data_IF_089052529811
#
_entry.id   IF_089052529811
#
_cell.length_a   1.000
_cell.length_b   1.000
_cell.length_c   1.000
_cell.angle_alpha   90.00
_cell.angle_beta   90.00
_cell.angle_gamma   90.00
#
_symmetry.space_group_name_H-M   'P 1'
#
loop_
_entity.id
_entity.type
_entity.pdbx_description
1 polymer ?
#
# COMPACT_ATOMS: atom_id res chain seq x y z
N UNK A 1 -48.84 34.93 29.73
CA UNK A 1 -47.51 34.80 28.50
C UNK A 1 -47.87 35.07 27.33
N UNK A 2 -48.14 35.84 26.65
CA UNK A 2 -48.92 35.82 24.67
C UNK A 2 -47.69 35.64 24.23
N UNK A 3 -47.90 34.63 23.68
CA UNK A 3 -46.78 33.81 22.47
C UNK A 3 -47.18 34.42 21.05
N UNK A 4 -46.58 35.49 20.51
CA UNK A 4 -46.21 35.47 19.22
C UNK A 4 -45.97 34.49 18.11
N UNK A 5 -47.01 34.10 17.65
CA UNK A 5 -46.91 32.71 16.39
C UNK A 5 -46.78 33.23 14.87
N UNK A 6 -46.06 33.16 14.20
CA UNK A 6 -45.96 33.41 12.80
C UNK A 6 -45.45 32.01 11.94
N UNK A 7 -45.61 31.58 10.76
CA UNK A 7 -45.42 30.80 9.71
C UNK A 7 -43.27 30.65 9.15
N UNK A 8 -43.08 32.39 9.28
CA UNK A 8 -42.17 32.38 8.74
C UNK A 8 -41.53 33.78 8.58
N UNK A 9 -40.64 34.31 8.70
CA UNK A 9 -39.55 35.87 8.89
C UNK A 9 -38.92 36.21 7.19
N UNK A 10 -39.72 36.75 6.63
CA UNK A 10 -39.11 37.14 5.21
C UNK A 10 -38.03 38.42 5.12
N UNK A 11 -37.29 38.64 4.68
CA UNK A 11 -36.50 39.49 4.36
C UNK A 11 -37.74 40.66 3.33
N UNK A 12 -37.19 41.94 3.73
CA UNK A 12 -38.54 42.70 2.77
C UNK A 12 -38.62 42.39 1.32
N UNK A 13 -38.05 41.86 0.62
CA UNK A 13 -37.86 41.26 -0.56
C UNK A 13 -38.65 40.44 -0.91
N UNK A 14 -39.39 39.76 0.49
CA UNK A 14 -40.13 38.55 0.10
C UNK A 14 -38.97 37.09 -0.16
N UNK A 15 -37.68 37.35 -0.42
CA UNK A 15 -36.47 35.77 -0.51
C UNK A 15 -35.68 36.06 0.93
N UNK A 16 -35.53 34.85 1.29
CA UNK A 16 -34.87 34.69 2.49
C UNK A 16 -35.62 34.86 3.65
N UNK A 17 -34.94 34.24 4.55
CA UNK A 17 -35.38 34.61 6.44
C UNK A 17 -35.52 33.53 6.85
N UNK A 18 -36.48 33.65 8.03
CA UNK A 18 -36.34 31.82 8.51
C UNK A 18 -37.37 31.62 8.63
N UNK A 19 -37.85 30.50 8.00
CA UNK A 19 -39.14 29.23 7.74
C UNK A 19 -39.46 28.38 8.55
N UNK A 20 -40.31 28.37 8.99
CA UNK A 20 -40.83 26.81 9.82
C UNK A 20 -42.39 25.79 9.42
N UNK A 21 -41.84 24.81 9.03
CA UNK A 21 -43.11 24.11 8.00
C UNK A 21 -43.88 23.34 9.02
N UNK A 22 -44.84 22.56 8.46
CA UNK A 22 -46.01 22.17 9.24
C UNK A 22 -45.50 20.70 10.38
N UNK A 23 -44.33 20.21 9.46
CA UNK A 23 -43.41 19.25 10.60
C UNK A 23 -42.33 20.03 11.57
N UNK A 24 -42.72 21.38 11.68
CA UNK A 24 -42.12 21.58 12.60
C UNK A 24 -40.56 21.87 11.96
N UNK A 25 -39.97 21.55 11.38
CA UNK A 25 -38.09 21.84 10.70
C UNK A 25 -38.40 23.61 10.56
N UNK A 26 -36.70 24.16 10.80
CA UNK A 26 -36.84 25.28 10.55
C UNK A 26 -35.93 25.62 8.96
N UNK A 27 -36.37 26.42 8.42
CA UNK A 27 -35.02 26.89 6.94
C UNK A 27 -34.35 28.40 7.46
N UNK A 28 -33.61 28.25 7.27
CA UNK A 28 -32.64 29.74 6.86
C UNK A 28 -32.30 29.64 5.90
N UNK A 29 -33.43 30.65 5.68
CA UNK A 29 -32.80 31.12 3.25
C UNK A 29 -33.03 29.61 2.68
N UNK A 30 -34.10 28.94 3.45
CA UNK A 30 -34.94 28.08 2.86
C UNK A 30 -36.24 27.79 3.35
N UNK A 31 -36.99 27.62 1.82
CA UNK A 31 -38.59 27.63 1.94
C UNK A 31 -39.04 26.56 2.30
N UNK A 32 -38.43 25.49 2.04
CA UNK A 32 -38.51 23.84 2.11
C UNK A 32 -37.74 23.26 2.86
N UNK A 33 -37.50 23.49 4.15
CA UNK A 33 -36.08 22.33 4.85
C UNK A 33 -36.46 21.04 4.92
N UNK A 34 -35.61 20.32 4.53
CA UNK A 34 -35.29 18.43 4.20
C UNK A 34 -35.54 18.40 5.79
N UNK A 35 -35.04 18.77 6.91
CA UNK A 35 -34.47 18.40 7.91
C UNK A 35 -35.02 19.29 8.65
N UNK A 36 -34.58 18.60 10.81
CA UNK A 36 -35.22 19.58 11.38
C UNK A 36 -34.08 21.36 11.49
N UNK A 37 -33.18 21.77 10.92
CA UNK A 37 -32.85 22.46 10.77
C UNK A 37 -31.87 22.81 9.16
N UNK A 38 -32.48 23.61 8.04
CA UNK A 38 -31.81 23.81 6.98
C UNK A 38 -31.25 25.32 6.70
N UNK A 39 -30.44 25.51 6.15
CA UNK A 39 -29.66 26.78 6.35
C UNK A 39 -29.31 26.43 4.95
N UNK A 40 -29.72 27.73 3.64
CA UNK A 40 -29.32 27.69 2.23
C UNK A 40 -29.85 26.51 1.32
N UNK A 41 -30.97 25.69 1.58
CA UNK A 41 -31.09 24.71 0.72
C UNK A 41 -30.51 23.29 0.52
N UNK A 42 -29.88 23.19 2.06
CA UNK A 42 -29.20 22.04 1.64
C UNK A 42 -27.88 22.18 2.09
N UNK A 43 -27.73 23.48 2.15
CA UNK A 43 -25.64 23.69 2.61
C UNK A 43 -25.27 23.35 3.98
N UNK A 44 -26.20 23.93 4.94
CA UNK A 44 -26.12 22.83 5.79
C UNK A 44 -27.67 22.40 6.79
N UNK A 45 -27.29 21.25 7.29
CA UNK A 45 -28.42 20.29 7.51
C UNK A 45 -28.43 19.46 8.57
N UNK A 46 -29.02 19.88 10.11
CA UNK A 46 -29.03 18.67 10.54
C UNK A 46 -30.46 17.95 11.10
N UNK A 47 -30.44 16.82 10.55
CA UNK A 47 -31.69 15.98 10.76
C UNK A 47 -31.99 15.62 12.10
N UNK A 48 -33.49 14.82 12.48
CA UNK A 48 -33.59 13.97 13.25
C UNK A 48 -32.92 13.37 14.67
N UNK A 49 -31.05 12.73 13.82
CA UNK A 49 -30.49 12.06 14.90
C UNK A 49 -29.26 13.06 15.30
N UNK A 50 -29.45 14.37 14.82
CA UNK A 50 -28.32 15.22 15.24
C UNK A 50 -27.13 15.42 14.49
N UNK A 51 -27.56 14.52 13.42
CA UNK A 51 -26.46 14.43 12.07
C UNK A 51 -26.33 16.05 11.37
N UNK A 52 -25.01 16.85 11.04
CA UNK A 52 -25.00 17.62 10.22
C UNK A 52 -24.55 17.19 9.27
N UNK A 53 -24.67 17.99 8.01
CA UNK A 53 -24.41 17.81 6.47
C UNK A 53 -23.50 19.52 6.63
N UNK A 54 -22.70 19.22 5.70
CA UNK A 54 -22.61 20.39 5.34
C UNK A 54 -21.70 20.31 4.07
N UNK A 55 -21.69 20.97 2.81
CA UNK A 55 -20.51 20.84 1.86
C UNK A 55 -18.92 20.97 2.12
N UNK A 56 -18.84 22.01 3.18
CA UNK A 56 -17.63 22.30 3.39
C UNK A 56 -17.33 23.06 4.76
N UNK A 57 -16.37 22.41 5.70
CA UNK A 57 -16.58 22.96 6.76
C UNK A 57 -14.72 23.56 6.98
N UNK A 58 -15.08 25.07 7.27
CA UNK A 58 -13.44 25.35 7.52
C UNK A 58 -13.53 25.42 9.28
N UNK A 59 -12.98 25.13 9.67
CA UNK A 59 -12.81 24.83 11.39
C UNK A 59 -11.38 24.45 11.63
N UNK A 60 -11.16 25.35 12.92
CA UNK A 60 -9.50 25.32 13.52
C UNK A 60 -9.25 24.19 13.92
N UNK A 61 -10.32 23.41 14.33
CA UNK A 61 -10.72 22.02 15.36
C UNK A 61 -11.70 21.46 15.13
N UNK A 62 -11.78 20.36 14.92
CA UNK A 62 -13.04 19.16 14.65
C UNK A 62 -12.58 18.22 15.60
N UNK A 63 -13.85 18.04 16.67
CA UNK A 63 -13.79 17.70 17.96
C UNK A 63 -14.25 16.00 17.17
N UNK A 64 -14.17 15.14 17.92
CA UNK A 64 -14.43 13.84 18.12
C UNK A 64 -14.99 13.19 16.21
N UNK A 65 -13.77 13.50 15.46
CA UNK A 65 -14.13 13.23 13.84
C UNK A 65 -13.23 12.23 14.07
N UNK A 66 -13.69 10.75 12.71
CA UNK A 66 -12.32 10.04 12.46
C UNK A 66 -11.33 10.62 12.28
N UNK A 67 -9.75 10.23 12.37
CA UNK A 67 -8.54 10.78 11.82
C UNK A 67 -8.60 10.91 10.84
N UNK A 68 -8.38 12.59 10.67
CA UNK A 68 -7.88 13.02 9.05
C UNK A 68 -6.94 12.75 8.50
N UNK A 69 -5.95 11.99 9.09
CA UNK A 69 -5.06 11.09 8.71
C UNK A 69 -4.67 10.05 9.18
N UNK A 70 -4.22 8.84 8.38
CA UNK A 70 -3.53 7.76 8.68
C UNK A 70 -5.10 7.04 8.21
N UNK A 71 -6.35 7.03 7.78
CA UNK A 71 -7.10 6.69 7.16
C UNK A 71 -6.73 5.44 6.24
N UNK A 72 -6.05 5.64 5.54
CA UNK A 72 -5.66 4.32 4.31
C UNK A 72 -5.06 3.30 5.06
N UNK A 73 -5.26 1.79 5.02
CA UNK A 73 -4.58 0.84 6.12
C UNK A 73 -3.45 0.16 4.79
N UNK A 74 -3.92 0.45 3.80
CA UNK A 74 -3.21 0.22 2.77
C UNK A 74 -1.71 0.99 2.57
N UNK A 75 -0.84 0.32 2.58
CA UNK A 75 1.00 0.80 2.38
C UNK A 75 1.66 0.99 1.39
N UNK A 76 1.84 2.07 0.28
CA UNK A 76 2.27 1.92 -0.77
C UNK A 76 0.99 2.25 -1.90
N UNK A 77 -0.06 2.95 -1.77
CA UNK A 77 -0.77 2.80 -2.17
C UNK A 77 -0.96 3.58 -3.42
N UNK A 78 0.18 4.64 -3.44
CA UNK A 78 0.03 5.79 -4.58
C UNK A 78 1.14 4.99 -5.48
N UNK A 79 1.45 4.04 -5.15
CA UNK A 79 3.25 3.24 -5.23
C UNK A 79 4.55 4.06 -6.17
N UNK A 80 4.65 4.93 -4.78
CA UNK A 80 5.96 5.57 -5.15
C UNK A 80 6.89 5.30 -4.85
N UNK A 81 6.89 4.15 -3.88
CA UNK A 81 8.17 3.60 -3.23
C UNK A 81 8.36 1.85 -4.12
N UNK A 82 9.56 1.91 -4.41
CA UNK A 82 10.22 1.09 -5.82
C UNK A 82 11.60 0.29 -5.03
N UNK A 83 11.60 -0.16 -3.60
CA UNK A 83 12.73 -0.66 -3.16
C UNK A 83 13.26 -1.85 -4.44
N UNK A 84 12.10 -2.93 -4.52
CA UNK A 84 12.94 -3.54 -5.46
C UNK A 84 12.78 -3.79 -6.96
N UNK A 85 12.20 -2.37 -7.26
CA UNK A 85 12.03 -2.08 -8.88
C UNK A 85 11.14 -1.54 -8.82
N UNK A 86 10.89 -1.61 -10.56
CA UNK A 86 9.14 -1.27 -11.00
C UNK A 86 8.52 -2.11 -11.80
N UNK A 87 9.34 -3.12 -12.05
CA UNK A 87 8.72 -4.16 -12.41
C UNK A 87 9.09 -5.34 -12.45
N UNK A 88 7.96 -6.41 -12.95
CA UNK A 88 8.15 -7.78 -12.04
C UNK A 88 7.54 -8.93 -13.05
N UNK A 89 7.88 -10.17 -13.52
CA UNK A 89 7.07 -10.77 -14.50
C UNK A 89 7.68 -12.34 -13.39
N UNK A 90 7.71 -12.39 -12.58
CA UNK A 90 7.63 -13.79 -11.37
C UNK A 90 6.79 -13.25 -10.82
N UNK A 91 6.04 -14.35 -10.78
CA UNK A 91 4.68 -14.62 -9.73
C UNK A 91 5.16 -15.08 -8.25
N UNK A 92 3.86 -14.25 -7.62
CA UNK A 92 4.30 -14.86 -6.47
C UNK A 92 5.38 -14.03 -4.67
N UNK A 93 5.76 -13.18 -6.02
CA UNK A 93 6.86 -12.01 -5.27
C UNK A 93 6.19 -10.88 -5.50
N UNK A 94 6.97 -9.99 -4.32
CA UNK A 94 6.59 -8.44 -4.37
C UNK A 94 7.11 -7.48 -5.25
N UNK A 95 6.51 -6.31 -6.14
CA UNK A 95 6.83 -5.80 -7.60
C UNK A 95 7.76 -4.24 -6.54
N UNK A 96 6.39 -3.58 -6.65
CA UNK A 96 7.19 -2.24 -5.75
C UNK A 96 6.60 -2.59 -4.20
N UNK A 97 7.12 -2.27 -3.64
CA UNK A 97 6.81 -2.01 -2.27
C UNK A 97 5.55 -2.43 -1.78
N UNK A 98 5.29 -3.33 -0.59
CA UNK A 98 4.25 -3.90 -0.18
C UNK A 98 3.08 -5.00 -0.82
N UNK A 99 3.33 -4.40 -2.33
CA UNK A 99 2.16 -5.24 -3.28
C UNK A 99 2.77 -6.76 -4.33
N UNK A 100 2.14 -7.87 -4.12
CA UNK A 100 2.49 -8.85 -4.25
C UNK A 100 2.26 -9.54 -5.25
N UNK A 101 1.94 -9.97 -6.41
CA UNK A 101 1.71 -10.92 -7.23
C UNK A 101 1.07 -12.26 -6.76
N UNK A 102 0.34 -12.64 -7.57
CA UNK A 102 -0.35 -14.09 -8.03
C UNK A 102 -0.71 -14.32 -8.92
N UNK A 103 -0.80 -16.11 -9.33
CA UNK A 103 -1.20 -16.63 -10.23
C UNK A 103 -0.74 -17.84 -10.88
N UNK A 104 -0.73 -18.12 -12.47
CA UNK A 104 -0.31 -19.19 -12.93
C UNK A 104 0.68 -18.81 -13.33
N UNK A 105 1.25 -19.57 -14.14
CA UNK A 105 2.74 -19.71 -14.87
C UNK A 105 2.72 -18.47 -16.05
N UNK A 106 4.22 -18.49 -16.68
CA UNK A 106 4.69 -17.45 -16.81
C UNK A 106 3.92 -16.37 -18.16
N UNK A 107 4.07 -15.37 -18.63
CA UNK A 107 3.46 -14.75 -20.10
C UNK A 107 3.02 -13.41 -19.10
N UNK A 108 3.06 -13.55 -18.26
CA UNK A 108 2.80 -11.90 -17.39
C UNK A 108 3.79 -10.74 -17.07
N UNK A 109 3.49 -9.48 -16.92
CA UNK A 109 3.95 -8.78 -15.77
C UNK A 109 3.57 -7.71 -15.56
N UNK A 110 4.12 -7.31 -14.17
CA UNK A 110 3.38 -6.55 -13.58
C UNK A 110 4.81 -5.25 -13.69
N UNK A 111 4.12 -3.89 -13.93
CA UNK A 111 4.69 -2.90 -13.95
C UNK A 111 4.12 -1.76 -13.20
N UNK A 112 4.83 -1.14 -12.58
CA UNK A 112 4.49 0.46 -12.46
C UNK A 112 4.60 1.81 -13.35
N UNK A 113 3.52 1.90 -13.52
CA UNK A 113 3.87 3.29 -15.04
C UNK A 113 3.63 4.54 -14.01
N UNK A 114 4.10 6.03 -14.80
CA UNK A 114 3.95 6.87 -14.62
C UNK A 114 2.51 7.48 -15.54
N UNK A 115 1.76 7.83 -14.69
CA UNK A 115 0.18 8.08 -15.59
C UNK A 115 0.05 9.54 -15.05
N UNK A 116 -0.23 10.57 -15.86
CA UNK A 116 -0.82 12.03 -14.98
C UNK A 116 -2.29 12.26 -15.10
N UNK A 117 -3.02 10.78 -15.49
CA UNK A 117 -4.55 11.02 -15.61
C UNK A 117 -4.78 9.88 -14.40
N UNK A 118 -4.05 9.80 -13.59
CA UNK A 118 -4.31 9.26 -12.09
C UNK A 118 -3.90 10.44 -11.14
N UNK A 119 -4.66 11.58 -11.68
CA UNK A 119 -4.89 13.09 -10.78
C UNK A 119 -4.40 13.03 -9.11
N UNK A 120 -4.32 11.72 -8.44
CA UNK A 120 -3.94 11.60 -6.87
C UNK A 120 -2.78 11.39 -6.96
N UNK A 121 -2.05 10.34 -7.50
CA UNK A 121 -0.74 9.68 -7.19
C UNK A 121 0.24 9.91 -8.77
N UNK A 122 -0.48 10.13 -9.91
CA UNK A 122 0.46 10.22 -10.82
C UNK A 122 1.18 8.87 -10.94
N UNK A 123 0.45 7.82 -10.98
CA UNK A 123 1.26 6.58 -10.89
C UNK A 123 0.12 5.20 -10.34
N UNK A 124 0.27 4.16 -11.51
CA UNK A 124 -0.42 2.87 -11.47
C UNK A 124 0.67 1.34 -11.10
N UNK A 125 -0.09 0.58 -11.05
CA UNK A 125 0.10 -0.55 -11.13
C UNK A 125 -0.35 -1.51 -12.49
N UNK A 126 0.19 -1.62 -13.35
CA UNK A 126 -0.20 -2.03 -14.51
C UNK A 126 0.52 -3.59 -14.79
N UNK A 127 -0.92 -4.53 -14.51
CA UNK A 127 -0.92 -6.17 -15.08
C UNK A 127 -1.01 -6.09 -16.41
N UNK A 128 0.29 -6.72 -16.93
CA UNK A 128 0.07 -6.79 -18.62
C UNK A 128 0.39 -8.80 -19.46
N UNK A 129 0.19 -8.97 -19.95
CA UNK A 129 -0.45 -10.34 -20.84
C UNK A 129 0.94 -9.86 -21.73
N UNK A 130 2.38 -10.71 -21.66
CA UNK A 130 2.52 -10.65 -23.05
C UNK A 130 2.19 -10.89 -24.40
N UNK A 131 1.99 -10.29 -25.39
CA UNK A 131 1.81 -10.27 -26.48
C UNK A 131 2.17 -11.81 -27.19
N UNK A 132 0.56 -12.01 -27.34
CA UNK A 132 0.81 -13.71 -27.93
C UNK A 132 0.81 -14.33 -26.55
N UNK A 133 0.64 -14.74 -26.11
CA UNK A 133 0.75 -15.78 -24.79
C UNK A 133 -0.98 -16.27 -24.65
N UNK A 134 -1.11 -16.88 -24.40
CA UNK A 134 -2.25 -18.20 -24.77
C UNK A 134 -2.61 -18.93 -23.26
N UNK A 135 -2.10 -18.21 -22.08
CA UNK A 135 -2.53 -18.56 -20.92
C UNK A 135 -3.54 -18.08 -20.36
N UNK A 136 -4.77 -18.60 -19.80
CA UNK A 136 -5.72 -18.39 -19.21
C UNK A 136 -6.00 -18.87 -17.67
N UNK A 137 -5.06 -18.53 -17.05
CA UNK A 137 -4.74 -19.04 -15.35
C UNK A 137 -4.80 -17.52 -14.80
N UNK A 138 -5.83 -17.80 -13.83
CA UNK A 138 -6.14 -16.04 -12.96
C UNK A 138 -5.06 -15.55 -12.50
N UNK A 139 -4.70 -14.41 -13.27
CA UNK A 139 -3.89 -13.40 -12.70
C UNK A 139 -4.05 -12.52 -11.60
N UNK A 140 -3.26 -11.74 -10.92
CA UNK A 140 -3.41 -10.78 -10.04
C UNK A 140 -2.44 -10.02 -9.34
N UNK A 141 -2.36 -9.51 -8.34
CA UNK A 141 -2.14 -8.79 -7.22
C UNK A 141 -2.44 -7.97 -6.27
N UNK A 142 -2.07 -8.11 -5.17
CA UNK A 142 -2.71 -7.35 -3.87
C UNK A 142 -1.62 -7.24 -2.72
N UNK A 143 -2.03 -6.86 -1.64
CA UNK A 143 -1.55 -6.59 -0.59
C UNK A 143 -2.52 -6.87 0.98
N UNK A 144 -1.65 -7.53 1.94
CA UNK A 144 -1.59 -7.74 3.06
C UNK A 144 -1.06 -6.94 4.13
N UNK A 145 -2.48 -6.99 5.07
CA UNK A 145 -2.21 -5.94 5.87
C UNK A 145 -1.82 -6.70 7.01
N UNK A 146 -0.78 -6.14 7.82
CA UNK A 146 -0.57 -7.05 9.04
C UNK A 146 -1.43 -7.22 10.20
N UNK A 147 -1.26 -8.28 11.17
CA UNK A 147 -2.25 -8.15 12.25
C UNK A 147 -3.10 -7.21 13.11
N UNK A 148 -1.44 -6.67 13.73
CA UNK A 148 -1.62 -5.80 13.97
C UNK A 148 -2.17 -4.66 14.01
N UNK A 149 -2.33 -4.20 12.75
CA UNK A 149 -3.15 -3.05 12.32
C UNK A 149 -4.50 -3.95 11.38
N UNK A 150 -4.61 -5.27 10.63
CA UNK A 150 -5.76 -5.42 10.91
C UNK A 150 -7.08 -5.87 11.65
N UNK A 151 -6.75 -5.71 13.12
CA UNK A 151 -7.08 -6.03 14.29
C UNK A 151 -8.52 -4.88 14.41
N UNK A 152 -7.76 -3.25 14.28
CA UNK A 152 -8.51 -2.87 13.83
C UNK A 152 -9.55 -2.46 13.43
N UNK A 153 -10.13 -3.13 12.26
CA UNK A 153 -10.98 -3.78 11.25
C UNK A 153 -11.92 -4.71 11.91
N UNK A 154 -11.48 -5.26 12.87
CA UNK A 154 -12.31 -6.65 13.48
C UNK A 154 -13.63 -6.21 13.89
N UNK A 155 -14.90 -6.76 13.17
CA UNK A 155 -15.85 -5.94 13.53
C UNK A 155 -16.72 -4.65 13.05
N UNK A 156 -15.74 -4.19 11.79
CA UNK A 156 -16.12 -2.85 11.21
C UNK A 156 -16.48 -3.22 10.05
N UNK A 157 -17.58 -2.32 9.20
CA UNK A 157 -17.54 -1.27 8.14
C UNK A 157 -16.36 -1.43 7.36
N UNK A 158 -15.96 -1.31 5.96
CA UNK A 158 -15.11 -1.05 5.51
C UNK A 158 -15.28 -0.62 4.35
N UNK A 159 -14.59 0.10 3.51
CA UNK A 159 -15.23 0.04 1.82
C UNK A 159 -13.37 0.78 1.25
N UNK A 160 -13.27 -0.10 0.75
CA UNK A 160 -11.83 -0.11 -0.66
C UNK A 160 -12.58 0.85 -1.74
N UNK A 161 -11.81 1.74 -1.96
CA UNK A 161 -12.12 2.86 -3.09
C UNK A 161 -10.58 2.84 -4.12
N UNK A 162 -10.69 2.41 -5.66
CA UNK A 162 -9.76 2.73 -6.34
C UNK A 162 -10.15 3.60 -7.86
N UNK A 163 -8.87 3.75 -8.24
CA UNK A 163 -9.40 3.96 -9.53
C UNK A 163 -8.62 2.86 -11.05
N UNK A 164 -9.26 2.23 -12.09
CA UNK A 164 -8.85 1.52 -12.95
C UNK A 164 -9.54 1.91 -14.38
N UNK A 165 -8.78 1.55 -15.27
CA UNK A 165 -8.96 1.11 -16.81
C UNK A 165 -8.25 0.17 -17.17
N UNK A 166 -8.53 -0.50 -18.44
CA UNK A 166 -7.57 -1.56 -19.05
C UNK A 166 -7.06 -0.61 -20.90
N UNK A 167 -6.03 -1.68 -21.33
CA UNK A 167 -5.92 -1.42 -22.52
C UNK A 167 -7.17 -1.73 -23.56
N UNK A 168 -6.92 -1.71 -24.86
CA UNK A 168 -7.51 -1.93 -26.25
C UNK A 168 -7.85 -3.12 -26.10
N UNK A 169 -7.07 -4.26 -25.97
CA UNK A 169 -6.84 -5.65 -26.44
C UNK A 169 -7.43 -6.43 -24.56
N UNK A 170 -8.01 -5.83 -23.71
CA UNK A 170 -8.04 -6.53 -22.93
C UNK A 170 -8.84 -7.92 -22.69
N UNK A 171 -8.32 -8.62 -22.18
CA UNK A 171 -8.68 -9.98 -22.43
C UNK A 171 -9.99 -10.86 -20.75
N UNK A 172 -9.84 -9.86 -20.37
CA UNK A 172 -10.97 -10.12 -19.29
C UNK A 172 -12.18 -10.42 -20.06
N UNK A 173 -12.95 -11.38 -19.35
CA UNK A 173 -14.09 -11.82 -19.93
C UNK A 173 -15.25 -10.23 -19.53
N UNK A 174 -15.81 -10.25 -20.83
CA UNK A 174 -16.31 -8.94 -20.73
C UNK A 174 -15.72 -7.55 -20.04
N UNK A 175 -14.61 -7.29 -19.91
CA UNK A 175 -14.34 -6.28 -19.90
C UNK A 175 -13.55 -6.22 -18.44
N UNK A 176 -13.88 -7.36 -17.55
CA UNK A 176 -14.12 -6.88 -16.25
C UNK A 176 -12.69 -7.87 -15.66
N UNK A 177 -12.28 -6.87 -14.47
CA UNK A 177 -11.69 -7.54 -13.09
C UNK A 177 -12.30 -7.84 -11.93
N UNK A 178 -12.14 -8.76 -11.19
CA UNK A 178 -12.56 -9.01 -9.83
C UNK A 178 -11.24 -8.45 -8.80
N UNK A 179 -12.24 -7.66 -7.90
CA UNK A 179 -11.79 -6.88 -6.97
C UNK A 179 -12.13 -8.00 -5.53
N UNK A 180 -11.68 -8.18 -4.88
CA UNK A 180 -11.72 -8.60 -3.30
C UNK A 180 -11.38 -8.19 -1.81
N UNK A 181 -12.18 -7.97 -0.97
CA UNK A 181 -11.72 -7.46 0.62
C UNK A 181 -11.86 -8.97 1.08
N UNK A 182 -10.62 -9.66 1.63
CA UNK A 182 -10.61 -11.14 2.26
C UNK A 182 -10.14 -10.47 3.83
N UNK A 183 -10.65 -11.09 4.78
CA UNK A 183 -10.53 -11.53 6.13
C UNK A 183 -10.09 -12.35 6.49
N UNK A 184 -9.22 -13.03 7.38
CA UNK A 184 -9.08 -14.32 8.06
C UNK A 184 -8.72 -13.97 9.54
N UNK A 185 -8.59 -15.67 10.03
CA UNK A 185 -7.99 -15.49 11.34
C UNK A 185 -6.45 -15.90 11.91
N UNK A 186 -6.17 -15.88 11.11
CA UNK A 186 -4.59 -16.41 11.54
C UNK A 186 -3.78 -15.27 11.73
N UNK A 187 -2.28 -15.40 11.69
CA UNK A 187 -1.62 -13.98 12.46
C UNK A 187 -0.47 -14.16 11.61
N UNK A 188 -0.27 -12.94 10.55
CA UNK A 188 0.73 -12.48 10.16
C UNK A 188 1.01 -13.70 8.55
N UNK A 189 -0.25 -14.32 8.42
CA UNK A 189 0.01 -15.36 7.41
C UNK A 189 0.40 -14.94 6.09
N UNK A 190 -0.15 -15.89 4.92
CA UNK A 190 0.36 -15.13 3.42
C UNK A 190 -0.76 -14.70 2.84
N UNK A 191 -0.89 -13.36 2.41
CA UNK A 191 -2.24 -12.99 2.64
C UNK A 191 -3.02 -13.63 1.12
N UNK A 192 -2.90 -14.35 0.24
CA UNK A 192 -3.29 -15.56 -0.66
C UNK A 192 -3.89 -16.47 -0.29
N UNK A 193 -3.49 -16.82 1.23
CA UNK A 193 -3.11 -18.49 1.64
C UNK A 193 -4.04 -18.24 3.27
N UNK A 194 -4.97 -17.45 3.68
CA UNK A 194 -5.45 -16.89 4.97
C UNK A 194 -6.63 -18.17 5.23
N UNK A 195 -6.26 -18.66 6.86
CA UNK A 195 -7.19 -19.60 7.53
C UNK A 195 -8.17 -18.54 7.61
N UNK A 196 -9.39 -19.86 7.31
CA UNK A 196 -10.94 -18.88 7.69
C UNK A 196 -11.44 -17.71 7.12
N UNK A 197 -11.36 -17.80 6.28
CA UNK A 197 -11.11 -16.32 5.24
C UNK A 197 -13.06 -16.69 4.49
N UNK A 198 -12.82 -15.16 5.32
CA UNK A 198 -14.43 -14.36 4.89
C UNK A 198 -14.17 -13.28 3.80
N UNK A 199 -15.17 -13.10 3.04
CA UNK A 199 -14.94 -12.20 1.54
C UNK A 199 -15.95 -11.36 1.02
N UNK A 200 -15.76 -10.67 0.77
CA UNK A 200 -16.46 -9.33 -0.41
C UNK A 200 -15.93 -9.42 -1.41
N UNK A 201 -16.52 -9.63 -2.34
CA UNK A 201 -15.90 -9.82 -3.75
C UNK A 201 -16.82 -9.55 -4.67
N UNK A 202 -16.53 -8.35 -6.25
CA UNK A 202 -17.32 -7.54 -7.09
C UNK A 202 -16.21 -7.86 -8.54
N UNK A 203 -17.50 -8.34 -9.16
CA UNK A 203 -16.58 -7.88 -10.80
C UNK A 203 -16.89 -6.75 -11.16
N UNK A 204 -15.92 -5.67 -11.51
CA UNK A 204 -15.72 -3.99 -12.09
C UNK A 204 -15.39 -4.33 -13.50
N UNK A 205 -16.55 -3.54 -14.75
CA UNK A 205 -16.22 -3.68 -15.80
C UNK A 205 -15.32 -2.17 -15.74
N UNK A 206 -14.47 -1.90 -16.46
CA UNK A 206 -13.56 -1.33 -16.74
C UNK A 206 -13.18 -0.58 -18.28
N UNK A 207 -13.08 0.61 -18.17
CA UNK A 207 -13.01 1.49 -19.21
C UNK A 207 -11.92 1.84 -20.01
N UNK A 208 -11.55 2.46 -21.11
CA UNK A 208 -10.39 2.75 -21.40
C UNK A 208 -9.96 3.83 -20.90
N UNK A 209 -10.63 4.63 -20.36
CA UNK A 209 -10.09 5.47 -19.14
C UNK A 209 -10.45 5.56 -17.91
N UNK A 210 -9.80 6.36 -17.02
CA UNK A 210 -9.97 5.49 -15.75
C UNK A 210 -11.22 6.42 -15.50
N UNK A 211 -11.87 4.91 -14.15
CA UNK A 211 -13.02 5.52 -13.90
C UNK A 211 -12.63 4.60 -12.35
N UNK A 212 -13.40 5.55 -11.02
CA UNK A 212 -13.46 5.32 -10.01
C UNK A 212 -14.68 4.13 -9.35
N UNK A 213 -14.40 3.46 -8.84
CA UNK A 213 -14.80 1.97 -8.46
C UNK A 213 -14.59 2.16 -6.31
N UNK A 214 -15.82 1.54 -6.07
CA UNK A 214 -15.79 0.69 -4.48
C UNK A 214 -16.72 -0.15 -4.16
N UNK A 215 -15.68 -0.99 -2.84
CA UNK A 215 -16.49 -1.89 -2.81
C UNK A 215 -16.17 -2.11 -0.83
N UNK A 216 -17.15 -2.87 -0.59
CA UNK A 216 -17.55 -2.49 1.14
C UNK A 216 -17.77 -4.40 1.23
N UNK A 217 -16.78 -4.14 2.98
CA UNK A 217 -17.05 -5.11 3.49
C UNK A 217 -17.26 -5.16 4.93
N UNK A 218 -18.21 -5.71 5.52
CA UNK A 218 -18.86 -6.23 6.65
C UNK A 218 -17.92 -6.82 7.43
N UNK A 219 -16.31 -6.43 8.11
CA UNK A 219 -15.85 -7.73 8.64
C UNK A 219 -16.01 -8.48 9.83
N UNK A 220 -15.77 -9.74 9.81
CA UNK A 220 -16.73 -10.10 11.37
C UNK A 220 -15.77 -10.04 12.01
N UNK A 221 -16.16 -9.94 13.10
CA UNK A 221 -15.39 -9.53 14.49
C UNK A 221 -14.57 -10.05 14.98
N UNK A 222 -14.46 -11.66 14.45
CA UNK A 222 -13.75 -12.75 14.74
C UNK A 222 -11.92 -12.52 13.88
N UNK A 223 -12.24 -12.08 13.04
CA UNK A 223 -10.94 -11.66 11.97
C UNK A 223 -9.84 -10.93 12.46
N UNK A 224 -8.62 -11.39 12.33
CA UNK A 224 -7.62 -10.72 12.40
C UNK A 224 -6.37 -10.20 11.29
N UNK A 225 -6.77 -10.55 10.39
CA UNK A 225 -6.07 -10.32 9.06
C UNK A 225 -6.71 -9.76 7.84
N UNK A 226 -6.26 -8.85 6.93
CA UNK A 226 -7.51 -8.40 5.85
C UNK A 226 -6.00 -8.64 4.71
N UNK A 227 -7.06 -8.20 3.13
CA UNK A 227 -6.06 -8.95 2.30
C UNK A 227 -6.92 -7.61 1.51
N UNK A 228 -6.19 -7.38 0.20
CA UNK A 228 -7.26 -6.66 -0.99
C UNK A 228 -6.83 -6.67 -1.88
N UNK A 229 -6.97 -7.55 -2.85
CA UNK A 229 -6.98 -8.80 -3.97
C UNK A 229 -7.87 -7.64 -5.61
N UNK A 230 -6.99 -7.62 -6.36
CA UNK A 230 -7.14 -7.25 -8.15
C UNK A 230 -6.88 -8.38 -8.68
N UNK A 231 -7.46 -8.80 -9.57
CA UNK A 231 -7.30 -10.10 -10.27
C UNK A 231 -8.41 -10.22 -11.59
N UNK A 232 -8.09 -10.97 -12.23
CA UNK A 232 -8.82 -11.39 -13.55
C UNK A 232 -8.40 -12.73 -14.28
N UNK A 233 -9.30 -13.46 -14.94
CA UNK A 233 -9.18 -14.70 -15.68
C UNK A 233 -9.51 -14.23 -17.20
N UNK A 234 -7.58 -14.47 -17.77
CA UNK A 234 -8.04 -13.96 -19.18
C UNK A 234 -8.65 -14.73 -20.32
N UNK A 235 -8.71 -14.74 -21.04
CA UNK A 235 -9.82 -15.27 -22.28
C UNK A 235 -9.04 -14.92 -23.59
N UNK A 236 -8.49 -16.21 -24.43
CA UNK A 236 -7.79 -16.25 -25.92
C UNK A 236 -6.32 -15.97 -25.92
N UNK A 237 -5.92 -15.24 -26.72
CA UNK A 237 -4.81 -14.52 -27.31
C UNK A 237 -4.54 -13.54 -26.72
N UNK A 238 -3.43 -13.27 -26.21
CA UNK A 238 -2.98 -12.16 -25.73
C UNK A 238 -2.45 -10.85 -26.75
N UNK A 239 -2.96 -9.79 -27.00
CA UNK A 239 -3.17 -8.35 -27.74
C UNK A 239 -1.69 -7.86 -27.43
N UNK A 240 -1.55 -6.75 -27.74
CA UNK A 240 -0.64 -5.46 -27.60
C UNK A 240 -0.93 -5.07 -26.56
N UNK A 241 -2.25 -4.69 -26.39
CA UNK A 241 -2.97 -3.44 -25.07
C UNK A 241 -3.34 -4.47 -24.39
N UNK A 242 -3.10 -5.65 -24.22
CA UNK A 242 -3.67 -6.73 -22.89
C UNK A 242 -3.58 -6.40 -21.23
N UNK A 243 -3.93 -5.67 -21.19
CA UNK A 243 -3.59 -4.89 -19.27
C UNK A 243 -4.32 -4.33 -18.83
N UNK A 244 -4.42 -4.09 -17.76
CA UNK A 244 -5.27 -3.60 -16.88
C UNK A 244 -4.47 -2.72 -15.79
N UNK A 245 -4.82 -1.61 -15.49
CA UNK A 245 -4.18 -0.48 -14.32
C UNK A 245 -4.85 -0.26 -13.17
N UNK A 246 -4.59 -0.03 -11.62
CA UNK A 246 -5.00 -0.18 -10.52
C UNK A 246 -3.86 1.27 -10.29
N UNK A 247 -5.05 2.10 -9.56
CA UNK A 247 -4.59 3.19 -8.82
C UNK A 247 -4.92 4.21 -7.62
N UNK A 248 -4.69 4.85 -7.09
CA UNK A 248 -5.04 5.51 -5.79
C UNK A 248 -5.99 4.87 -4.98
N UNK A 249 -5.65 3.15 -4.43
CA UNK A 249 -6.32 2.10 -3.69
C UNK A 249 -6.26 3.17 -2.11
N UNK A 250 -7.31 2.87 -1.74
CA UNK A 250 -7.56 3.34 -0.28
C UNK A 250 -8.59 2.24 0.65
N UNK A 251 -7.78 1.94 1.32
CA UNK A 251 -8.22 0.94 2.32
C UNK A 251 -9.29 1.80 3.91
N UNK A 252 -10.46 1.97 4.21
CA UNK A 252 -10.78 2.90 5.22
C UNK A 252 -11.53 2.57 5.62
N UNK A 253 -12.47 2.78 7.24
CA UNK A 253 -12.97 2.14 7.99
C UNK A 253 -14.22 3.13 7.50
N UNK A 254 -15.62 2.63 7.22
CA UNK A 254 -16.86 3.41 6.65
C UNK A 254 -17.35 2.89 5.58
N UNK A 255 -18.36 3.12 5.22
CA UNK A 255 -19.48 3.06 4.09
C UNK A 255 -19.21 3.56 2.88
N UNK A 256 -18.61 4.95 3.27
CA UNK A 256 -18.10 6.14 2.15
C UNK A 256 -17.01 6.61 1.64
N UNK A 257 -17.29 6.08 0.73
CA UNK A 257 -15.45 6.42 0.44
C UNK A 257 -14.97 8.23 0.23
N UNK A 258 -14.09 8.00 1.13
CA UNK A 258 -13.52 9.55 1.20
C UNK A 258 -12.33 9.98 0.11
N UNK A 259 -12.00 11.71 0.27
CA UNK A 259 -10.73 11.84 -1.10
C UNK A 259 -9.47 10.81 -0.64
N UNK A 260 -8.60 10.21 -2.11
CA UNK A 260 -7.79 9.75 -1.87
C UNK A 260 -6.62 10.23 -0.74
N UNK A 261 -6.03 9.60 0.16
CA UNK A 261 -5.41 10.13 1.30
C UNK A 261 -3.58 10.00 0.65
N UNK A 262 -3.25 11.42 0.95
CA UNK A 262 -1.58 11.62 0.49
C UNK A 262 -0.56 11.44 1.24
N UNK A 263 0.27 10.54 1.32
CA UNK A 263 1.24 10.26 2.24
C UNK A 263 2.42 11.00 1.92
N UNK A 264 2.85 11.46 2.91
CA UNK A 264 4.66 12.55 2.53
C UNK A 264 5.71 10.80 2.25
N UNK A 265 6.09 11.54 1.09
CA UNK A 265 7.20 10.35 0.28
C UNK A 265 8.09 9.57 1.72
N UNK A 266 8.48 10.22 2.26
CA UNK A 266 9.86 10.20 3.54
C UNK A 266 9.02 9.18 4.77
N UNK A 267 7.48 9.50 5.10
CA UNK A 267 6.70 8.63 6.20
C UNK A 267 6.25 7.48 5.29
N UNK A 268 5.75 7.37 4.24
CA UNK A 268 5.89 6.11 3.07
C UNK A 268 6.80 5.44 2.94
N UNK A 269 7.70 5.46 2.77
CA UNK A 269 9.31 4.92 2.69
C UNK A 269 9.30 4.22 3.98
N UNK A 270 9.41 4.88 5.07
CA UNK A 270 9.36 4.36 6.30
C UNK A 270 8.40 3.14 6.55
N UNK A 271 7.63 3.11 6.42
CA UNK A 271 6.38 2.38 6.11
C UNK A 271 6.66 1.29 5.61
N UNK A 272 6.96 1.39 4.29
CA UNK A 272 7.65 0.30 3.67
C UNK A 272 8.98 -0.13 4.18
N UNK A 273 10.04 0.04 4.71
CA UNK A 273 11.16 -0.69 5.23
C UNK A 273 10.72 -0.98 6.59
N UNK A 274 9.79 -0.94 7.18
CA UNK A 274 9.24 -2.08 8.39
C UNK A 274 9.28 -3.39 7.87
N UNK A 275 9.09 -3.51 5.92
CA UNK A 275 8.73 -5.20 5.88
C UNK A 275 10.16 -5.12 4.72
N UNK A 276 10.45 -4.20 4.27
CA UNK A 276 11.85 -4.32 3.25
C UNK A 276 12.55 -2.91 3.11
N UNK A 277 13.44 -3.47 3.61
CA UNK A 277 14.82 -2.54 3.35
C UNK A 277 15.99 -2.90 2.83
N UNK A 278 16.01 -2.14 1.98
CA UNK A 278 17.03 -1.87 0.82
C UNK A 278 18.51 -1.29 2.04
N UNK A 279 19.59 -1.77 2.67
CA UNK A 279 20.85 -1.13 2.53
C UNK A 279 21.73 -1.02 2.15
N UNK A 280 21.79 -1.14 0.72
CA UNK A 280 23.20 -1.16 -0.67
C UNK A 280 22.48 -1.73 -2.06
N UNK A 281 22.60 -0.72 -2.80
CA UNK A 281 21.96 -1.90 -4.24
C UNK A 281 23.06 -1.46 -5.26
N UNK A 282 23.77 -1.24 -6.08
CA UNK A 282 24.64 -1.20 -7.13
C UNK A 282 25.88 -1.00 -6.48
N UNK A 283 26.83 -0.86 -7.86
CA UNK A 283 28.36 -0.89 -7.17
C UNK A 283 28.61 0.79 -6.24
N UNK A 284 29.71 0.58 -5.58
CA UNK A 284 30.26 1.32 -4.61
C UNK A 284 29.96 1.97 -4.08
N UNK A 285 28.58 1.25 -2.91
CA UNK A 285 28.10 1.65 -2.03
C UNK A 285 29.07 1.15 -1.17
N UNK A 286 28.74 2.20 0.02
CA UNK A 286 29.22 2.11 1.26
C UNK A 286 28.42 1.31 2.06
N UNK A 287 28.43 0.10 2.72
CA UNK A 287 27.94 -1.16 3.79
C UNK A 287 28.33 -0.74 5.15
N UNK A 288 29.37 -0.41 5.31
CA UNK A 288 29.70 -0.44 6.92
C UNK A 288 31.01 -0.30 7.27
N UNK A 289 31.40 -0.69 8.26
CA UNK A 289 32.51 -0.97 8.71
C UNK A 289 32.60 -1.90 9.63
N UNK A 290 33.22 -3.27 8.78
CA UNK A 290 33.22 -4.37 9.77
C UNK A 290 34.41 -4.67 10.99
N UNK A 291 34.34 -5.48 11.73
CA UNK A 291 35.28 -5.98 13.31
C UNK A 291 36.20 -7.57 12.17
N UNK A 292 37.14 -7.21 11.80
CA UNK A 292 37.92 -8.50 11.92
C UNK A 292 38.19 -9.42 13.19
N UNK A 293 37.29 -10.70 13.09
CA UNK A 293 36.89 -11.36 14.74
C UNK A 293 38.61 -12.11 14.82
N UNK A 294 38.79 -12.97 13.52
CA UNK A 294 39.87 -13.30 13.50
C UNK A 294 40.57 -13.06 12.15
N UNK A 295 41.98 -13.67 11.74
CA UNK A 295 42.21 -14.50 10.28
C UNK A 295 40.87 -14.68 9.54
N UNK A 296 40.82 -13.78 8.14
CA UNK A 296 39.80 -14.62 6.98
C UNK A 296 38.14 -14.31 7.73
N UNK A 297 38.21 -13.69 8.65
CA UNK A 297 36.89 -13.81 9.31
C UNK A 297 36.39 -12.61 9.86
N UNK A 298 35.32 -11.69 9.25
CA UNK A 298 34.75 -10.65 9.79
C UNK A 298 33.26 -10.36 9.96
N UNK A 299 32.84 -9.61 10.86
CA UNK A 299 31.56 -9.63 11.15
C UNK A 299 31.23 -7.75 11.26
N UNK A 300 29.93 -8.07 10.95
CA UNK A 300 29.32 -6.68 10.22
C UNK A 300 28.05 -5.99 11.08
N UNK A 301 28.02 -4.94 11.81
CA UNK A 301 26.46 -4.73 12.40
C UNK A 301 25.78 -3.43 11.96
N UNK A 302 24.65 -3.61 11.14
CA UNK A 302 23.62 -2.75 10.44
C UNK A 302 22.65 -2.61 11.37
N UNK A 303 22.44 -1.20 11.77
CA UNK A 303 20.74 -0.82 12.15
C UNK A 303 20.39 -0.51 10.84
N UNK A 304 19.03 -1.23 10.87
CA UNK A 304 17.87 -0.21 9.89
C UNK A 304 17.41 1.06 10.63
N UNK A 305 17.41 1.50 9.09
CA UNK A 305 16.27 2.99 9.74
C UNK A 305 15.20 2.93 10.47
N UNK A 306 14.08 1.89 10.46
CA UNK A 306 12.87 1.91 11.34
C UNK A 306 13.13 -0.07 11.77
N UNK A 307 12.27 -0.04 12.63
CA UNK A 307 12.53 -1.68 13.50
C UNK A 307 11.41 -2.00 12.42
N UNK A 308 11.75 -3.84 11.73
CA UNK A 308 11.46 -4.10 10.79
C UNK A 308 10.63 -5.30 11.82
N UNK A 309 9.06 -5.03 10.88
CA UNK A 309 8.09 -6.26 11.21
C UNK A 309 8.18 -7.54 12.11
N UNK A 310 9.32 -8.14 11.96
CA UNK A 310 9.60 -9.15 12.71
C UNK A 310 11.31 -9.42 11.99
N UNK A 311 12.50 -10.75 12.53
CA UNK A 311 13.67 -10.91 12.09
C UNK A 311 13.40 -10.98 10.68
N UNK A 312 13.97 -10.87 9.93
CA UNK A 312 14.24 -10.03 8.32
C UNK A 312 14.93 -11.76 7.94
N UNK A 313 14.33 -12.17 6.58
CA UNK A 313 15.38 -12.30 5.91
C UNK A 313 16.41 -11.84 5.11
N UNK A 314 18.04 -12.33 5.47
CA UNK A 314 18.50 -11.41 4.12
C UNK A 314 18.34 -11.73 3.33
N UNK A 315 18.35 -10.50 2.09
CA UNK A 315 18.47 -10.61 0.37
C UNK A 315 19.54 -10.12 -0.50
N UNK A 316 20.35 -10.98 -0.60
CA UNK A 316 21.96 -10.51 -1.00
C UNK A 316 21.92 -10.83 -2.44
N UNK A 317 22.51 -10.13 -3.43
CA UNK A 317 22.93 -10.69 -4.44
C UNK A 317 24.09 -11.32 -4.25
N UNK A 318 24.51 -12.77 -4.98
CA UNK A 318 26.19 -13.31 -4.57
C UNK A 318 26.72 -13.60 -6.10
N UNK A 319 27.55 -13.75 -5.85
CA UNK A 319 28.63 -14.40 -7.33
C UNK A 319 29.81 -13.54 -6.79
N UNK A 320 30.88 -13.75 -7.74
CA UNK A 320 32.48 -13.33 -7.45
C UNK A 320 32.36 -11.91 -7.42
N UNK A 321 33.50 -11.72 -6.25
CA UNK A 321 33.80 -10.23 -5.87
C UNK A 321 32.71 -8.89 -6.06
N UNK A 322 31.31 -9.60 -5.56
CA UNK A 322 30.31 -8.89 -5.30
C UNK A 322 30.55 -7.31 -4.39
N UNK A 323 31.09 -7.76 -2.95
CA UNK A 323 31.86 -6.67 -1.71
C UNK A 323 33.60 -6.75 -2.28
N UNK A 324 33.61 -5.91 -1.32
CA UNK A 324 35.01 -5.55 -1.34
C UNK A 324 35.24 -4.81 0.35
N UNK A 325 36.07 -5.11 0.55
CA UNK A 325 37.07 -4.31 1.88
C UNK A 325 37.98 -3.57 1.68
N UNK A 326 38.33 -2.82 2.45
CA UNK A 326 39.70 -2.26 2.82
C UNK A 326 39.88 -2.65 4.39
N UNK A 327 41.41 -2.63 4.24
CA UNK A 327 42.31 -2.95 5.13
C UNK A 327 43.76 -3.03 4.92
N UNK A 328 44.08 -1.88 6.11
CA UNK A 328 46.07 -1.70 5.79
C UNK A 328 46.77 -1.21 4.72
N UNK A 329 45.99 -0.14 4.14
CA UNK A 329 46.10 -0.11 3.02
C UNK A 329 46.08 -0.44 1.33
N UNK A 330 45.93 -2.14 1.79
CA UNK A 330 45.20 -3.02 0.71
C UNK A 330 43.65 -2.80 0.85
N UNK A 331 42.93 -3.59 -0.36
CA UNK A 331 41.95 -4.44 -0.36
C UNK A 331 41.76 -5.60 -1.15
N UNK A 332 40.52 -6.02 -1.02
CA UNK A 332 40.43 -7.37 -1.28
C UNK A 332 38.87 -7.49 -1.21
N UNK A 333 38.28 -8.30 -2.41
CA UNK A 333 37.26 -8.60 -2.73
C UNK A 333 36.39 -10.11 -2.27
N UNK A 334 35.13 -10.36 -1.48
CA UNK A 334 34.85 -11.36 -1.00
C UNK A 334 33.08 -11.32 -1.84
N UNK A 335 32.83 -12.65 -1.95
CA UNK A 335 31.77 -13.13 -2.74
C UNK A 335 30.17 -12.98 -2.40
N UNK A 336 29.95 -13.17 -0.70
CA UNK A 336 28.45 -13.30 -0.38
C UNK A 336 28.39 -13.04 1.43
N UNK A 337 27.85 -12.58 1.86
CA UNK A 337 27.77 -12.59 3.42
C UNK A 337 27.21 -14.39 3.49
N UNK A 338 27.77 -14.47 4.64
CA UNK A 338 27.37 -15.47 5.18
C UNK A 338 26.28 -16.22 5.95
N UNK A 339 25.65 -16.99 6.68
CA UNK A 339 24.18 -16.58 7.29
C UNK A 339 24.37 -16.17 8.23
N UNK A 340 24.01 -15.03 8.37
CA UNK A 340 23.14 -14.68 9.66
C UNK A 340 23.35 -15.13 11.06
N UNK A 341 24.84 -14.43 11.70
CA UNK A 341 24.88 -14.37 12.86
C UNK A 341 23.48 -13.40 14.05
N UNK A 342 22.73 -13.44 14.14
CA UNK A 342 21.86 -12.81 15.41
C UNK A 342 21.52 -11.63 14.70
N UNK A 343 20.08 -12.14 14.00
CA UNK A 343 19.17 -10.96 12.93
C UNK A 343 18.08 -10.86 14.01
N UNK A 344 18.42 -9.75 14.46
CA UNK A 344 16.79 -9.11 15.00
C UNK A 344 16.06 -8.20 14.53
N UNK A 345 15.16 -7.37 14.68
CA UNK A 345 13.96 -6.79 13.74
C UNK A 345 14.75 -5.29 13.67
N UNK A 346 15.78 -4.77 14.80
CA UNK A 346 16.47 -3.72 14.97
C UNK A 346 17.68 -3.60 14.75
N UNK A 347 18.63 -4.82 14.84
CA UNK A 347 19.62 -5.07 14.49
C UNK A 347 20.18 -6.27 13.59
N UNK A 348 21.08 -6.36 12.48
CA UNK A 348 21.59 -7.11 11.51
C UNK A 348 23.17 -7.19 12.11
N UNK A 349 23.00 -8.40 12.58
CA UNK A 349 24.72 -8.91 12.40
C UNK A 349 25.10 -10.01 11.09
N UNK A 350 26.23 -9.85 10.76
CA UNK A 350 26.32 -10.12 9.31
C UNK A 350 27.75 -10.81 9.21
N UNK A 351 28.10 -11.59 9.16
CA UNK A 351 29.41 -12.09 8.75
C UNK A 351 29.90 -13.18 7.81
N UNK A 352 31.31 -12.40 7.29
CA UNK A 352 31.61 -13.37 5.94
C UNK A 352 32.96 -13.66 6.50
N UNK A 353 33.23 -15.08 6.05
CA UNK A 353 34.66 -15.73 6.28
C UNK A 353 35.50 -16.14 4.91
N UNK A 354 36.73 -16.79 5.52
CA UNK A 354 37.34 -17.36 4.25
C UNK A 354 36.13 -18.36 2.87
N UNK A 355 35.49 -19.26 3.12
CA UNK A 355 34.73 -19.57 2.57
C UNK A 355 34.03 -18.80 1.33
N UNK A 356 33.64 -17.29 1.92
CA UNK A 356 33.47 -16.12 1.02
C UNK A 356 33.80 -15.54 0.10
N UNK A 357 35.54 -15.95 0.30
CA UNK A 357 36.37 -15.49 -0.06
C UNK A 357 37.03 -14.04 0.67
N UNK A 358 37.10 -13.97 1.70
CA UNK A 358 37.33 -13.01 2.94
C UNK A 358 39.14 -13.28 2.94
N UNK A 359 40.06 -12.43 2.65
CA UNK A 359 41.12 -12.61 2.67
C UNK A 359 41.87 -11.60 3.74
N UNK A 360 41.56 -11.29 4.79
CA UNK A 360 42.23 -10.32 5.60
C UNK A 360 43.18 -10.98 6.83
N UNK A 361 44.04 -10.49 7.59
CA UNK A 361 45.37 -10.50 8.38
C UNK A 361 44.49 -10.40 9.81
N UNK A 362 44.92 -10.92 11.47
CA UNK A 362 45.27 -10.57 12.04
C UNK A 362 43.14 -10.06 12.78
N UNK A 363 43.74 -9.83 13.81
CA UNK A 363 42.56 -9.77 14.79
C UNK A 363 42.18 -8.43 15.63
N UNK A 364 40.95 -8.12 15.78
CA UNK A 364 40.94 -6.95 16.58
C UNK A 364 40.86 -5.20 15.47
N UNK A 365 41.37 -6.15 13.84
CA UNK A 365 41.48 -4.85 13.16
C UNK A 365 40.20 -4.64 12.88
N UNK A 366 39.49 -2.62 12.39
CA UNK A 366 38.52 -2.58 11.55
C UNK A 366 38.61 -2.15 9.78
N UNK A 367 37.65 -3.03 9.25
CA UNK A 367 37.34 -2.86 7.60
C UNK A 367 36.56 -2.09 7.04
N UNK A 368 36.70 -1.04 6.45
CA UNK A 368 35.29 -0.65 5.68
C UNK A 368 35.05 -1.37 4.63
N UNK A 369 33.43 -1.52 4.32
CA UNK A 369 32.93 -2.68 3.48
C UNK A 369 32.22 -1.76 2.83
N UNK A 370 31.83 -1.89 1.06
CA UNK A 370 31.57 -1.71 0.00
C UNK A 370 31.12 -2.59 -0.53
N UNK A 371 29.99 -2.24 -1.54
CA UNK A 371 29.88 -3.61 -3.20
C UNK A 371 30.56 -2.99 -3.73
N UNK A 372 30.74 -3.52 -4.85
CA UNK A 372 31.82 -3.62 -5.75
C UNK A 372 31.08 -3.97 -6.97
N UNK A 373 30.58 -4.84 -7.36
CA UNK A 373 29.71 -4.95 -8.52
C UNK A 373 28.52 -4.45 -8.98
N UNK A 374 27.73 -4.24 -10.47
CA UNK A 374 26.75 -3.07 -10.33
C UNK A 374 25.25 -4.17 -9.90
N UNK A 375 25.34 -5.47 -9.76
CA UNK A 375 24.31 -6.50 -9.13
C UNK A 375 24.66 -6.56 -7.98
N UNK A 376 25.50 -5.89 -7.28
CA UNK A 376 25.83 -6.33 -5.91
C UNK A 376 24.26 -5.47 -4.75
N UNK A 377 23.65 -6.13 -4.09
CA UNK A 377 22.46 -5.88 -3.40
C UNK A 377 22.72 -6.76 -1.93
N UNK A 378 22.27 -5.85 -0.96
CA UNK A 378 22.26 -6.23 0.32
C UNK A 378 20.80 -5.59 0.67
N UNK A 379 20.07 -6.63 1.23
CA UNK A 379 18.82 -6.18 1.82
C UNK A 379 18.41 -6.94 2.66
N UNK A 380 17.08 -6.36 3.31
CA UNK A 380 16.34 -7.38 4.06
C UNK A 380 14.68 -7.19 4.15
N UNK A 381 14.26 -8.63 4.09
CA UNK A 381 13.12 -8.72 4.41
C UNK A 381 12.23 -9.27 5.40
N UNK A 382 11.21 -8.93 5.80
CA UNK A 382 10.48 -8.95 6.79
C UNK A 382 8.60 -8.75 6.38
N UNK A 383 8.63 -9.57 4.93
CA UNK A 383 7.41 -9.58 4.40
C UNK A 383 6.69 -10.85 5.10
N UNK A 384 5.34 -10.76 4.47
CA UNK A 384 4.12 -11.26 4.88
C UNK A 384 3.93 -12.88 3.84
#
# INVERSE_FOLDING_TARGET
MSDIRFEGWLHRTGTGGVYQDSAGNVGIASTQPKTNLDIGNGAFQVGPAGICTVTTVKSTNIVNSQPLTHRNFLINSSYQIAQRGTSNSTINEYVVDRWRTFGGPSGFSITRIDDATYADSGKALRMHRTNGNSQTNNHGFGQGIETLNSLRLAGQSVILSFKAKRGADFSGSGNTINCSINAGEGTDENPFGMTSTNSSSQSFTLLETDTSHTLTFDIPSDKTQVTVLFNYTPTGTAGVNDWFEIADCQLEMGTAATPFEHVPYGEELARCQRYYYVHADGDNKVIGQATVYQSNDIFLMIYPKVTMRTTPTVVQATGTNYYRQYHNGGQDSFDSWANTWNIQENMFSLNANASQGVSVSGGGDSVMIITSQSGAKLAFSAEL
#
